data_IF_531984697641
#
_entry.id   IF_531984697641
#
_cell.length_a   1.000
_cell.length_b   1.000
_cell.length_c   1.000
_cell.angle_alpha   90.00
_cell.angle_beta   90.00
_cell.angle_gamma   90.00
#
_symmetry.space_group_name_H-M   'P 1'
#
loop_
_entity.id
_entity.type
_entity.pdbx_description
1 polymer ?
#
# COMPACT_ATOMS: atom_id res chain seq x y z
N UNK A 1 -35.54 -29.70 -4.84
CA UNK A 1 -35.28 -28.50 -3.81
C UNK A 1 -33.68 -27.59 -4.19
N UNK A 2 -33.03 -28.84 -5.62
CA UNK A 2 -31.58 -28.54 -5.67
C UNK A 2 -31.74 -28.07 -7.50
N UNK A 3 -32.75 -27.77 -7.71
CA UNK A 3 -32.57 -26.67 -9.58
C UNK A 3 -32.74 -25.39 -9.50
N UNK A 4 -33.23 -24.19 -8.41
CA UNK A 4 -33.50 -23.65 -8.21
C UNK A 4 -31.93 -22.68 -7.39
N UNK A 5 -31.08 -23.29 -6.77
CA UNK A 5 -29.87 -23.35 -6.10
C UNK A 5 -28.86 -22.89 -7.29
N UNK A 6 -28.85 -23.74 -8.67
CA UNK A 6 -27.65 -23.94 -9.34
C UNK A 6 -28.29 -22.08 -10.76
N UNK A 7 -29.42 -22.33 -10.70
CA UNK A 7 -29.66 -21.11 -11.75
C UNK A 7 -29.23 -19.81 -11.08
N UNK A 8 -29.15 -19.87 -9.90
CA UNK A 8 -29.16 -18.38 -9.03
C UNK A 8 -27.53 -17.76 -8.65
N UNK A 9 -26.42 -19.32 -9.02
CA UNK A 9 -25.13 -19.40 -8.77
C UNK A 9 -24.85 -18.60 -10.24
N UNK A 10 -25.78 -18.78 -11.90
CA UNK A 10 -25.15 -18.88 -13.06
C UNK A 10 -25.99 -16.88 -13.49
N UNK A 11 -26.78 -16.43 -12.80
CA UNK A 11 -26.97 -15.29 -12.74
C UNK A 11 -26.32 -14.27 -11.95
N UNK A 12 -25.98 -14.94 -11.01
CA UNK A 12 -24.42 -13.68 -10.00
C UNK A 12 -23.61 -13.89 -10.53
N UNK A 13 -22.85 -14.99 -11.33
CA UNK A 13 -21.93 -15.08 -12.22
C UNK A 13 -21.79 -14.33 -13.50
N UNK A 14 -23.27 -14.19 -14.48
CA UNK A 14 -23.12 -13.59 -15.24
C UNK A 14 -23.38 -11.91 -14.93
N UNK A 15 -23.88 -11.63 -13.83
CA UNK A 15 -24.18 -10.15 -13.54
C UNK A 15 -22.25 -9.44 -12.93
N UNK A 16 -21.62 -10.77 -12.84
CA UNK A 16 -20.53 -10.19 -12.38
C UNK A 16 -19.29 -10.15 -13.46
N UNK A 17 -19.75 -10.80 -14.55
CA UNK A 17 -19.04 -11.13 -16.02
C UNK A 17 -19.50 -10.02 -16.21
N UNK A 18 -21.05 -9.93 -16.74
CA UNK A 18 -21.17 -8.50 -16.91
C UNK A 18 -20.83 -7.10 -16.94
N UNK A 19 -20.89 -6.63 -15.49
CA UNK A 19 -20.14 -5.37 -14.79
C UNK A 19 -18.21 -5.55 -14.91
N UNK A 20 -17.69 -6.58 -14.93
CA UNK A 20 -16.42 -6.92 -15.00
C UNK A 20 -16.71 -6.33 -16.77
N UNK A 21 -16.83 -6.63 -17.77
CA UNK A 21 -17.01 -6.50 -19.73
C UNK A 21 -17.31 -5.33 -19.26
N UNK A 22 -18.58 -4.67 -18.68
CA UNK A 22 -19.19 -3.02 -18.48
C UNK A 22 -17.92 -2.22 -18.32
N UNK A 23 -17.19 -2.73 -17.20
CA UNK A 23 -15.85 -1.86 -16.76
C UNK A 23 -14.52 -1.55 -17.24
N UNK A 24 -14.58 -2.62 -18.16
CA UNK A 24 -13.58 -3.12 -19.35
C UNK A 24 -14.10 -2.18 -20.46
N UNK A 25 -15.38 -2.28 -21.25
CA UNK A 25 -15.87 -1.40 -22.09
C UNK A 25 -15.84 -0.19 -22.27
N UNK A 26 -16.37 0.12 -20.46
CA UNK A 26 -16.41 1.92 -20.33
C UNK A 26 -14.97 2.16 -20.18
N UNK A 27 -13.51 1.60 -19.47
CA UNK A 27 -12.13 1.54 -19.37
C UNK A 27 -11.85 1.75 -20.73
N UNK A 28 -12.27 1.17 -21.82
CA UNK A 28 -11.67 1.22 -22.97
C UNK A 28 -12.33 2.25 -24.00
N UNK A 29 -13.43 2.57 -23.83
CA UNK A 29 -13.99 3.77 -24.59
C UNK A 29 -14.04 5.00 -24.03
N UNK A 30 -13.41 4.77 -22.37
CA UNK A 30 -12.43 6.40 -22.05
C UNK A 30 -11.29 6.09 -22.73
N UNK A 31 -10.58 5.46 -22.52
CA UNK A 31 -9.41 5.59 -23.02
C UNK A 31 -9.55 5.70 -24.49
N UNK A 32 -10.10 5.35 -25.49
CA UNK A 32 -10.45 5.65 -26.79
C UNK A 32 -10.87 7.05 -27.10
N UNK A 33 -11.68 7.38 -25.89
CA UNK A 33 -12.73 8.80 -26.30
C UNK A 33 -11.39 9.96 -25.64
N UNK A 34 -10.55 9.73 -24.89
CA UNK A 34 -9.31 10.33 -24.63
C UNK A 34 -8.22 10.68 -25.54
N UNK A 35 -7.93 9.00 -26.17
CA UNK A 35 -7.29 9.31 -27.52
C UNK A 35 -7.83 10.42 -28.77
N UNK A 36 -9.20 10.24 -28.98
CA UNK A 36 -9.32 11.31 -29.94
C UNK A 36 -9.72 12.79 -29.46
N UNK A 37 -9.24 13.16 -27.98
CA UNK A 37 -8.98 14.44 -27.77
C UNK A 37 -7.99 15.16 -27.29
N UNK A 38 -6.49 14.07 -27.47
CA UNK A 38 -5.16 13.89 -27.09
C UNK A 38 -4.16 14.31 -29.16
N UNK A 39 -5.08 14.31 -30.09
CA UNK A 39 -4.58 14.34 -30.94
C UNK A 39 -4.74 15.64 -31.19
N UNK A 40 -3.70 16.78 -31.36
CA UNK A 40 -3.48 17.77 -31.63
C UNK A 40 -2.71 18.56 -30.13
N UNK A 41 -2.49 18.07 -29.04
CA UNK A 41 -2.47 18.69 -27.46
C UNK A 41 -1.00 18.66 -27.12
N UNK A 42 -0.06 18.53 -27.88
CA UNK A 42 1.25 18.79 -27.54
C UNK A 42 1.58 20.01 -26.80
N UNK A 43 1.17 21.26 -27.84
CA UNK A 43 1.37 22.63 -27.25
C UNK A 43 1.09 22.74 -25.94
N UNK A 44 -0.44 22.37 -25.53
CA UNK A 44 -1.05 22.23 -24.32
C UNK A 44 -0.29 21.29 -23.07
N UNK A 45 0.16 20.13 -23.43
CA UNK A 45 1.41 19.31 -23.02
C UNK A 45 2.34 20.47 -22.24
N UNK A 46 3.06 20.44 -23.51
CA UNK A 46 4.38 21.97 -23.33
C UNK A 46 4.00 22.38 -21.80
N UNK A 47 3.07 23.49 -22.26
CA UNK A 47 2.16 24.91 -21.62
C UNK A 47 2.31 24.25 -20.28
N UNK A 48 1.92 23.17 -20.08
CA UNK A 48 1.18 22.88 -18.47
C UNK A 48 2.46 22.32 -17.94
N UNK A 49 3.64 21.29 -18.46
CA UNK A 49 4.82 21.15 -18.00
C UNK A 49 5.32 22.50 -18.23
N UNK A 50 5.73 23.60 -18.33
CA UNK A 50 6.20 24.97 -17.92
C UNK A 50 5.59 25.30 -16.83
N UNK A 51 4.11 25.47 -16.68
CA UNK A 51 3.29 26.00 -15.54
C UNK A 51 4.02 24.72 -14.52
N UNK A 52 4.21 23.70 -14.43
CA UNK A 52 4.28 22.98 -12.92
C UNK A 52 6.11 23.11 -12.70
N UNK A 53 6.72 23.61 -13.92
CA UNK A 53 7.91 23.82 -13.27
C UNK A 53 8.18 25.11 -12.94
N UNK A 54 7.61 25.98 -13.31
CA UNK A 54 7.76 27.44 -12.18
C UNK A 54 6.88 27.36 -10.95
N UNK A 55 5.95 26.45 -10.24
CA UNK A 55 5.41 26.08 -9.55
C UNK A 55 6.26 24.91 -8.43
N UNK A 56 7.07 24.39 -9.17
CA UNK A 56 8.29 23.64 -8.29
C UNK A 56 9.38 25.11 -7.87
N UNK A 57 9.58 25.78 -8.98
CA UNK A 57 10.41 27.26 -8.85
C UNK A 57 9.86 27.87 -7.45
N UNK A 58 8.44 28.28 -7.70
CA UNK A 58 7.87 29.01 -6.58
C UNK A 58 7.97 28.30 -5.16
N UNK A 59 7.57 27.00 -5.45
CA UNK A 59 8.00 26.08 -4.10
C UNK A 59 9.03 25.83 -3.43
N UNK A 60 10.23 26.26 -3.99
CA UNK A 60 11.76 26.20 -3.65
C UNK A 60 11.87 24.55 -3.64
N UNK A 61 11.24 23.78 -4.69
CA UNK A 61 11.58 23.03 -4.99
C UNK A 61 13.22 22.35 -5.73
N UNK A 62 13.87 21.09 -5.44
CA UNK A 62 15.35 20.89 -6.20
C UNK A 62 15.02 21.50 -7.54
N UNK A 63 15.99 21.74 -8.42
CA UNK A 63 16.04 22.08 -10.31
C UNK A 63 16.24 20.52 -10.68
N UNK A 64 15.78 19.96 -11.26
CA UNK A 64 15.81 18.08 -11.80
C UNK A 64 16.83 18.29 -12.95
N UNK A 65 17.62 19.21 -13.75
CA UNK A 65 18.42 19.30 -13.92
C UNK A 65 19.43 19.26 -13.21
N UNK A 66 19.98 19.64 -12.08
CA UNK A 66 21.05 19.82 -11.09
C UNK A 66 20.81 18.46 -10.62
N UNK A 67 19.79 17.29 -10.50
CA UNK A 67 19.78 16.11 -10.10
C UNK A 67 20.73 15.22 -10.90
N UNK A 68 20.40 15.80 -12.80
CA UNK A 68 20.47 14.81 -13.71
C UNK A 68 22.16 15.06 -14.29
N UNK A 69 22.70 16.49 -14.14
CA UNK A 69 23.95 16.53 -14.11
C UNK A 69 25.38 15.68 -14.03
N UNK A 70 25.20 15.26 -12.63
CA UNK A 70 26.04 14.25 -12.28
C UNK A 70 25.59 12.82 -13.04
N UNK A 71 24.36 12.51 -12.68
CA UNK A 71 24.42 11.10 -14.21
C UNK A 71 25.07 10.82 -15.33
N UNK A 72 24.77 12.54 -15.82
CA UNK A 72 25.74 12.44 -16.84
C UNK A 72 27.07 12.87 -16.95
N UNK A 73 28.37 12.50 -16.21
CA UNK A 73 28.91 12.30 -16.32
C UNK A 73 29.57 11.21 -16.72
N UNK A 74 28.88 10.48 -16.81
CA UNK A 74 29.36 8.82 -17.26
C UNK A 74 28.07 7.85 -17.83
N UNK A 75 27.96 6.90 -18.85
CA UNK A 75 27.22 6.64 -19.46
C UNK A 75 26.88 5.41 -19.12
N UNK A 76 27.46 4.50 -17.74
CA UNK A 76 26.86 3.58 -17.07
C UNK A 76 25.96 3.81 -16.10
N UNK A 77 26.24 5.15 -15.07
CA UNK A 77 24.51 5.35 -14.66
C UNK A 77 23.86 5.73 -15.18
N UNK A 78 23.93 6.43 -15.90
CA UNK A 78 22.44 6.91 -17.45
C UNK A 78 22.12 5.51 -17.50
N UNK A 79 22.38 4.77 -18.19
CA UNK A 79 21.35 3.29 -18.68
C UNK A 79 21.26 2.98 -17.54
N UNK A 80 22.05 2.75 -16.25
CA UNK A 80 21.53 1.79 -15.24
C UNK A 80 19.89 2.49 -14.88
N UNK A 81 19.81 3.55 -14.59
CA UNK A 81 18.84 4.47 -14.51
C UNK A 81 17.56 4.21 -15.68
N UNK A 82 18.23 4.35 -16.96
CA UNK A 82 17.27 4.25 -17.64
C UNK A 82 16.51 2.83 -17.70
N UNK A 83 17.21 1.70 -17.46
CA UNK A 83 17.05 0.37 -17.20
C UNK A 83 16.67 0.05 -15.69
N UNK A 84 16.66 0.78 -15.13
CA UNK A 84 15.78 1.13 -13.78
C UNK A 84 14.03 1.15 -14.11
N UNK A 85 14.24 2.19 -14.68
CA UNK A 85 12.98 3.00 -15.63
C UNK A 85 12.51 2.16 -16.24
N UNK A 86 12.99 1.23 -16.78
CA UNK A 86 12.39 0.49 -18.31
C UNK A 86 11.73 -1.07 -17.51
N UNK A 87 12.61 -1.28 -16.40
CA UNK A 87 12.75 -2.75 -16.38
C UNK A 87 11.85 -2.96 -15.01
N UNK A 88 12.32 -2.52 -13.74
CA UNK A 88 11.86 -2.57 -12.53
C UNK A 88 10.41 -2.49 -11.92
N UNK A 89 9.81 -1.72 -12.43
CA UNK A 89 8.83 -1.10 -11.95
C UNK A 89 7.51 -2.09 -11.89
N UNK A 90 7.40 -2.85 -12.73
CA UNK A 90 6.19 -3.62 -13.14
C UNK A 90 7.03 -5.19 -12.62
N UNK A 91 8.01 -6.00 -12.64
CA UNK A 91 8.17 -7.40 -11.84
C UNK A 91 7.87 -6.91 -10.37
N UNK A 92 8.59 -5.99 -9.87
CA UNK A 92 8.53 -5.89 -8.81
C UNK A 92 6.89 -5.36 -7.91
N UNK A 93 6.40 -5.11 -8.86
CA UNK A 93 5.20 -4.44 -8.75
C UNK A 93 4.09 -6.37 -8.35
N UNK A 94 4.37 -6.82 -9.33
CA UNK A 94 3.89 -7.69 -9.84
C UNK A 94 4.39 -9.11 -8.99
N UNK A 95 6.33 -9.25 -8.36
CA UNK A 95 6.43 -10.14 -7.37
C UNK A 95 5.75 -9.37 -5.94
N UNK A 96 5.77 -8.87 -5.57
CA UNK A 96 4.75 -7.96 -4.49
C UNK A 96 3.58 -8.68 -4.21
N UNK A 97 2.73 -8.63 -5.38
CA UNK A 97 1.28 -9.20 -5.32
C UNK A 97 1.62 -10.44 -5.32
N UNK A 98 2.75 -11.43 -6.50
CA UNK A 98 2.30 -12.78 -5.70
C UNK A 98 2.82 -13.11 -4.49
N UNK A 99 3.34 -12.64 -4.23
CA UNK A 99 3.88 -12.91 -2.76
C UNK A 99 2.95 -12.74 -1.93
N UNK A 100 2.44 -11.51 -1.66
CA UNK A 100 1.04 -11.11 -0.59
C UNK A 100 -0.03 -12.07 -1.16
N UNK A 101 -0.83 -12.62 -2.38
CA UNK A 101 -1.36 -13.35 -2.45
C UNK A 101 -0.91 -14.43 -1.91
N UNK A 102 0.33 -14.92 -1.99
CA UNK A 102 0.46 -16.36 -1.56
C UNK A 102 0.43 -16.26 0.44
N UNK A 103 0.98 -15.59 0.76
CA UNK A 103 1.19 -15.10 2.20
C UNK A 103 0.36 -14.80 3.02
N UNK A 104 -0.38 -13.67 2.42
CA UNK A 104 -1.22 -12.56 2.96
C UNK A 104 -2.27 -11.93 2.47
N UNK A 105 -3.38 -12.61 1.85
CA UNK A 105 -4.62 -12.76 0.99
C UNK A 105 -5.08 -11.25 1.27
N UNK A 106 -5.06 -10.80 2.54
CA UNK A 106 -5.61 -9.36 3.43
C UNK A 106 -5.15 -8.01 2.71
N UNK A 107 -3.99 -8.21 2.80
CA UNK A 107 -2.81 -7.03 2.52
C UNK A 107 -3.14 -7.50 0.93
N UNK A 108 -2.91 -8.03 0.25
CA UNK A 108 -3.16 -8.57 -1.04
C UNK A 108 -4.53 -7.99 -1.81
N UNK A 109 -5.32 -8.19 -1.49
CA UNK A 109 -6.67 -7.28 -1.53
C UNK A 109 -6.62 -5.65 -1.77
N UNK A 110 -6.14 -5.60 -0.27
CA UNK A 110 -5.94 -3.99 -0.16
C UNK A 110 -4.57 -3.44 -0.97
N UNK A 111 -3.93 -4.02 -1.06
CA UNK A 111 -2.90 -3.42 -2.03
C UNK A 111 -3.29 -3.26 -3.64
N UNK A 112 -3.64 -4.34 -3.93
CA UNK A 112 -4.65 -4.22 -5.42
C UNK A 112 -5.94 -3.48 -5.25
N UNK A 113 -6.05 -3.55 -4.45
CA UNK A 113 -7.51 -2.25 -5.04
C UNK A 113 -6.76 -0.45 -4.80
N UNK A 114 -5.82 -0.37 -3.67
CA UNK A 114 -5.32 0.72 -3.73
C UNK A 114 -4.57 1.00 -5.18
N UNK A 115 -3.82 -0.02 -5.39
CA UNK A 115 -2.99 0.03 -7.50
C UNK A 115 -3.91 0.28 -7.82
N UNK A 116 -5.23 -0.59 -8.47
CA UNK A 116 -5.87 -0.34 -9.31
C UNK A 116 -6.79 1.45 -9.22
N UNK A 117 -7.33 1.71 -7.93
CA UNK A 117 -8.20 3.01 -7.96
C UNK A 117 -7.03 4.38 -8.13
N UNK A 118 -5.76 3.85 -7.77
CA UNK A 118 -4.50 5.22 -8.08
C UNK A 118 -4.67 5.45 -9.44
N UNK A 119 -4.67 4.23 -10.21
CA UNK A 119 -4.26 3.75 -11.78
C UNK A 119 -5.43 4.59 -12.17
N UNK A 120 -6.25 3.92 -11.75
CA UNK A 120 -7.61 5.00 -12.88
C UNK A 120 -8.01 6.21 -12.66
N UNK A 121 -7.72 6.90 -11.24
CA UNK A 121 -7.34 8.06 -11.26
C UNK A 121 -6.09 9.07 -11.55
N UNK A 122 -4.82 8.28 -11.64
CA UNK A 122 -4.00 9.02 -12.71
C UNK A 122 -4.12 9.02 -14.40
N UNK A 123 -5.10 7.87 -14.87
CA UNK A 123 -5.32 8.05 -16.20
C UNK A 123 -6.42 8.55 -16.44
N UNK A 124 -7.30 9.25 -15.18
CA UNK A 124 -8.39 10.60 -15.57
C UNK A 124 -7.87 11.60 -15.85
N UNK A 125 -6.86 12.01 -14.74
CA UNK A 125 -5.82 12.99 -14.72
C UNK A 125 -4.86 12.68 -15.97
N UNK A 126 -3.93 12.26 -16.74
CA UNK A 126 -3.42 12.21 -17.50
C UNK A 126 -4.80 12.26 -18.72
N UNK A 127 -5.59 12.25 -19.01
CA UNK A 127 -6.47 12.59 -20.09
C UNK A 127 -6.99 13.68 -20.05
N UNK A 128 -7.47 14.32 -18.74
CA UNK A 128 -7.83 15.83 -18.32
C UNK A 128 -7.12 16.83 -19.09
N UNK A 129 -5.83 16.25 -18.22
CA UNK A 129 -4.19 17.44 -18.32
C UNK A 129 -3.36 17.37 -18.72
N UNK A 130 -3.19 16.81 -19.77
CA UNK A 130 -1.90 16.07 -20.79
C UNK A 130 -0.98 17.31 -20.36
N UNK A 131 0.11 16.32 -20.09
CA UNK A 131 1.61 17.18 -18.95
C UNK A 131 2.70 16.46 -20.02
N UNK A 132 3.44 17.56 -20.66
CA UNK A 132 4.89 17.30 -21.01
C UNK A 132 5.49 17.01 -19.90
N UNK A 133 6.94 16.19 -19.96
CA UNK A 133 7.84 15.77 -19.00
C UNK A 133 9.04 16.57 -19.36
N UNK A 134 9.96 16.72 -18.23
CA UNK A 134 10.79 17.76 -18.01
C UNK A 134 11.83 17.60 -19.07
N UNK A 135 12.20 15.90 -19.70
CA UNK A 135 13.20 16.31 -20.98
C UNK A 135 12.30 16.56 -22.45
N UNK A 136 10.86 17.00 -22.37
CA UNK A 136 10.83 17.47 -23.95
C UNK A 136 10.03 18.81 -23.87
N UNK A 137 10.51 19.71 -22.31
CA UNK A 137 10.20 21.40 -22.31
C UNK A 137 11.74 21.79 -22.85
N UNK A 138 11.28 23.10 -23.17
CA UNK A 138 12.95 23.68 -23.44
C UNK A 138 13.45 24.35 -21.98
N UNK A 139 12.75 24.97 -21.26
CA UNK A 139 13.08 25.45 -20.07
C UNK A 139 13.66 24.87 -19.21
N UNK A 140 13.56 23.59 -19.15
CA UNK A 140 14.78 22.72 -17.85
C UNK A 140 16.31 22.26 -18.46
N UNK A 141 16.30 23.00 -19.62
CA UNK A 141 17.81 22.00 -20.08
C UNK A 141 17.72 20.79 -19.78
N UNK A 142 16.88 19.84 -19.42
CA UNK A 142 17.09 18.56 -19.56
C UNK A 142 17.64 17.57 -21.06
N UNK A 143 17.85 16.76 -20.54
CA UNK A 143 18.49 15.95 -21.89
C UNK A 143 17.49 14.24 -21.47
N UNK A 144 17.02 14.20 -23.19
CA UNK A 144 16.08 12.74 -23.02
C UNK A 144 17.43 11.77 -23.17
N UNK A 145 17.29 11.30 -21.77
CA UNK A 145 18.84 9.95 -21.43
C UNK A 145 18.24 8.81 -22.24
N UNK A 146 16.55 8.43 -22.06
CA UNK A 146 16.25 7.34 -23.11
C UNK A 146 16.75 7.51 -24.03
N UNK A 147 15.95 8.70 -25.40
CA UNK A 147 16.82 8.50 -26.58
C UNK A 147 18.37 8.87 -26.81
N UNK A 148 18.95 9.33 -25.74
CA UNK A 148 20.34 9.57 -26.35
C UNK A 148 21.03 8.36 -25.80
N UNK A 149 21.08 7.80 -24.68
CA UNK A 149 21.60 6.76 -24.01
C UNK A 149 21.18 5.64 -23.82
N UNK A 150 19.44 5.46 -24.02
CA UNK A 150 19.05 3.60 -23.75
C UNK A 150 19.16 3.39 -22.34
N UNK A 151 17.87 2.18 -22.10
CA UNK A 151 16.86 2.15 -23.07
C UNK A 151 15.55 2.90 -23.32
N UNK A 152 15.12 3.27 -24.35
CA UNK A 152 14.16 4.24 -24.64
C UNK A 152 12.64 3.19 -24.81
N UNK A 153 11.74 4.11 -23.52
CA UNK A 153 10.24 3.19 -23.05
C UNK A 153 9.14 3.79 -24.37
N UNK A 154 9.53 4.97 -24.76
CA UNK A 154 9.23 5.68 -26.01
C UNK A 154 9.89 5.32 -27.46
N UNK A 155 8.84 5.25 -28.32
CA UNK A 155 8.80 5.16 -29.48
C UNK A 155 8.52 6.53 -30.49
N UNK A 156 8.11 6.68 -31.50
CA UNK A 156 8.38 7.97 -31.96
C UNK A 156 6.68 8.60 -31.98
N UNK A 157 6.45 10.09 -31.86
CA UNK A 157 5.02 10.19 -31.23
C UNK A 157 4.12 10.18 -32.05
N UNK A 158 3.90 9.10 -33.05
CA UNK A 158 3.14 9.07 -34.11
C UNK A 158 3.05 7.64 -33.87
N UNK A 159 3.99 6.89 -33.26
CA UNK A 159 3.28 5.29 -33.02
C UNK A 159 2.51 4.70 -31.79
N UNK A 160 1.70 4.17 -32.17
CA UNK A 160 0.26 3.97 -31.36
C UNK A 160 0.79 2.77 -29.93
N UNK A 161 1.71 3.06 -29.26
CA UNK A 161 2.76 2.70 -28.17
C UNK A 161 1.65 3.16 -27.01
N UNK A 162 1.47 1.56 -26.27
CA UNK A 162 0.96 1.58 -24.86
C UNK A 162 1.74 2.63 -23.40
N UNK A 163 2.73 3.45 -23.92
CA UNK A 163 3.45 4.51 -23.47
C UNK A 163 2.76 5.62 -23.95
N UNK A 164 2.02 6.73 -23.22
CA UNK A 164 1.90 8.45 -23.15
C UNK A 164 3.34 8.71 -22.77
N UNK A 165 4.02 9.65 -23.92
CA UNK A 165 4.65 10.34 -22.84
C UNK A 165 4.62 12.19 -22.90
N UNK A 166 3.49 12.17 -22.89
CA UNK A 166 2.89 13.40 -22.53
C UNK A 166 1.95 13.17 -21.11
N UNK A 167 2.01 12.15 -20.31
CA UNK A 167 1.40 11.85 -19.04
C UNK A 167 2.16 11.73 -18.15
N UNK A 168 2.70 12.80 -17.59
CA UNK A 168 3.74 13.22 -16.63
C UNK A 168 3.20 12.99 -15.34
N UNK A 169 2.02 13.65 -15.05
CA UNK A 169 1.53 13.85 -13.71
C UNK A 169 0.42 12.92 -13.65
N UNK A 170 0.05 12.34 -12.34
CA UNK A 170 0.64 11.84 -11.32
C UNK A 170 1.72 10.80 -12.12
N UNK A 171 3.24 10.66 -11.62
CA UNK A 171 3.60 9.52 -11.72
C UNK A 171 3.04 8.16 -11.12
N UNK A 172 3.06 7.36 -11.41
CA UNK A 172 2.71 5.59 -11.65
C UNK A 172 3.91 5.29 -10.94
N UNK A 173 4.47 5.54 -11.36
CA UNK A 173 5.83 4.87 -11.14
C UNK A 173 6.47 5.02 -9.51
N UNK A 174 6.25 6.77 -9.19
CA UNK A 174 6.49 6.77 -7.58
C UNK A 174 5.43 6.33 -6.58
N UNK A 175 4.05 6.44 -7.47
CA UNK A 175 3.24 5.60 -6.38
C UNK A 175 2.54 4.50 -6.24
N UNK A 176 3.56 4.05 -7.55
CA UNK A 176 2.73 2.53 -7.19
C UNK A 176 4.11 1.63 -6.42
N UNK A 177 5.48 2.18 -6.66
CA UNK A 177 6.61 1.70 -5.66
C UNK A 177 6.54 2.13 -4.47
N UNK A 178 5.76 3.63 -4.03
CA UNK A 178 5.04 3.81 -2.67
C UNK A 178 4.31 3.12 -1.71
N UNK A 179 3.01 2.53 -2.81
CA UNK A 179 1.70 1.75 -2.50
C UNK A 179 2.51 0.39 -2.07
N UNK A 180 3.41 -0.72 -2.62
CA UNK A 180 4.27 -1.52 -2.56
C UNK A 180 5.40 -1.66 -1.42
N UNK A 181 5.93 -0.29 -1.24
CA UNK A 181 6.68 0.26 0.18
C UNK A 181 5.83 0.18 1.15
N UNK A 182 5.26 0.77 1.23
CA UNK A 182 3.84 0.67 2.41
C UNK A 182 3.42 -0.54 2.83
N UNK A 183 3.16 -1.64 1.95
CA UNK A 183 2.57 -2.85 1.89
C UNK A 183 3.45 -3.79 2.45
N UNK A 184 4.55 -3.96 2.35
CA UNK A 184 5.62 -4.46 3.05
C UNK A 184 6.09 -3.72 4.07
N UNK A 185 5.70 -2.50 4.31
CA UNK A 185 6.25 -1.94 5.75
C UNK A 185 5.07 -2.67 6.34
N UNK A 186 4.23 -2.76 5.73
CA UNK A 186 2.90 -3.21 7.13
C UNK A 186 2.73 -4.82 7.20
N UNK A 187 3.18 -5.68 6.88
CA UNK A 187 3.82 -7.13 7.01
C UNK A 187 4.83 -7.35 7.56
N UNK A 188 6.09 -6.98 7.16
CA UNK A 188 7.37 -7.10 7.87
C UNK A 188 7.38 -6.68 9.25
N UNK A 189 8.06 -7.55 9.99
CA UNK A 189 8.43 -6.80 11.25
C UNK A 189 10.08 -6.28 11.18
N UNK A 190 10.34 -5.79 12.69
CA UNK A 190 11.94 -5.39 12.89
C UNK A 190 12.17 -3.71 12.39
N UNK A 191 13.49 -3.41 12.75
CA UNK A 191 14.12 -2.33 12.48
C UNK A 191 14.00 -2.10 10.85
N UNK A 192 14.49 -2.99 9.78
CA UNK A 192 14.76 -3.00 8.82
C UNK A 192 13.69 -3.24 7.84
N UNK A 193 12.32 -3.16 8.16
CA UNK A 193 11.32 -2.54 7.52
C UNK A 193 11.20 -1.20 7.52
N UNK A 194 11.68 -0.45 7.62
CA UNK A 194 11.70 0.70 6.68
C UNK A 194 12.43 0.73 5.55
N UNK A 195 13.66 -0.12 5.45
CA UNK A 195 14.43 -0.29 4.45
C UNK A 195 13.66 -0.63 2.61
N UNK A 196 12.19 -0.84 2.86
CA UNK A 196 11.62 -0.81 1.85
C UNK A 196 11.44 0.44 1.49
N UNK A 197 11.05 1.54 2.65
CA UNK A 197 11.08 2.61 1.57
C UNK A 197 12.03 3.76 0.83
N UNK A 198 12.98 2.67 0.99
CA UNK A 198 14.48 3.00 -0.43
C UNK A 198 13.98 2.95 -1.68
N UNK A 199 12.84 1.86 -2.02
CA UNK A 199 11.82 1.46 -3.30
C UNK A 199 11.82 2.61 -3.88
N UNK A 200 10.25 3.69 -3.01
CA UNK A 200 10.31 4.59 -3.79
C UNK A 200 11.22 5.49 -3.78
N UNK A 201 11.79 6.11 -2.96
CA UNK A 201 12.77 7.28 -2.71
C UNK A 201 13.70 6.36 -4.39
N UNK A 202 14.14 5.86 -4.53
CA UNK A 202 15.28 5.24 -5.58
C UNK A 202 14.65 6.02 -6.98
N UNK A 203 12.96 5.29 -6.79
CA UNK A 203 11.90 5.12 -8.25
C UNK A 203 12.16 6.72 -8.25
N UNK A 204 11.93 7.96 -7.42
CA UNK A 204 11.87 9.42 -7.43
C UNK A 204 12.69 9.35 -8.13
N UNK A 205 14.07 9.36 -7.49
CA UNK A 205 15.25 9.98 -8.05
C UNK A 205 15.86 9.54 -9.31
N UNK A 206 15.41 8.26 -10.10
CA UNK A 206 15.46 7.95 -11.58
C UNK A 206 14.71 8.55 -12.15
N UNK A 207 13.40 8.38 -11.84
CA UNK A 207 12.14 8.95 -12.67
C UNK A 207 12.80 10.70 -12.88
N UNK A 208 12.98 10.87 -12.03
CA UNK A 208 13.39 12.94 -11.89
C UNK A 208 14.99 13.19 -12.74
N UNK A 209 16.27 12.59 -12.46
CA UNK A 209 17.23 12.40 -12.81
C UNK A 209 17.20 11.56 -14.73
N UNK A 210 16.46 11.64 -15.00
CA UNK A 210 16.08 10.30 -16.40
C UNK A 210 15.19 11.68 -17.01
N UNK A 211 14.82 12.45 -16.19
CA UNK A 211 13.27 13.78 -17.16
C UNK A 211 12.54 12.99 -17.42
N UNK A 212 11.77 11.74 -16.69
CA UNK A 212 10.36 11.28 -16.81
C UNK A 212 9.31 12.68 -16.15
N UNK A 213 9.53 13.21 -15.38
CA UNK A 213 8.83 13.40 -14.21
C UNK A 213 9.39 15.03 -12.95
N UNK A 214 8.69 15.38 -12.88
CA UNK A 214 8.52 16.50 -12.24
C UNK A 214 8.61 15.94 -10.88
N UNK A 215 9.34 16.35 -9.69
CA UNK A 215 8.99 16.58 -8.25
C UNK A 215 7.73 16.25 -7.84
N UNK A 216 6.66 17.31 -8.71
CA UNK A 216 5.53 17.43 -8.27
C UNK A 216 4.83 16.49 -8.76
N UNK A 217 4.98 15.50 -9.67
CA UNK A 217 4.08 14.26 -10.38
C UNK A 217 4.67 13.33 -9.28
N UNK A 218 5.54 13.23 -8.26
CA UNK A 218 5.73 12.08 -7.36
C UNK A 218 4.89 12.60 -6.01
N UNK A 219 4.74 13.91 -5.56
CA UNK A 219 4.10 14.82 -4.54
C UNK A 219 2.60 14.47 -4.69
N UNK A 220 2.04 14.78 -6.11
CA UNK A 220 0.96 14.89 -6.44
C UNK A 220 0.46 12.70 -6.22
N UNK A 221 0.96 12.02 -6.70
CA UNK A 221 0.77 10.92 -6.48
C UNK A 221 0.96 10.09 -4.76
N UNK A 222 1.75 10.66 -4.61
CA UNK A 222 2.04 10.31 -2.65
C UNK A 222 0.03 10.75 -2.25
N UNK A 223 0.15 11.97 -2.55
CA UNK A 223 -1.37 12.42 -1.85
C UNK A 223 -2.33 11.99 -2.03
N UNK A 224 -2.71 11.56 -3.38
CA UNK A 224 -3.64 10.78 -4.20
C UNK A 224 -3.26 9.48 -3.53
N UNK A 225 -2.45 9.01 -3.38
CA UNK A 225 -2.70 7.34 -2.70
C UNK A 225 -2.56 7.30 -1.17
N UNK A 226 -2.47 8.76 -0.27
CA UNK A 226 -2.70 8.83 1.02
C UNK A 226 -4.42 9.01 1.02
N UNK A 227 -4.94 9.64 0.59
CA UNK A 227 -6.23 9.82 -0.01
C UNK A 227 -7.03 8.53 -0.10
N UNK A 228 -6.08 8.00 -0.97
CA UNK A 228 -6.85 6.86 -1.69
C UNK A 228 -7.13 5.64 -0.25
N UNK A 229 -5.64 5.27 0.42
CA UNK A 229 -5.83 4.53 1.41
C UNK A 229 -6.26 5.11 2.49
N UNK A 230 -6.95 5.74 2.81
CA UNK A 230 -7.71 6.73 4.38
C UNK A 230 -9.47 6.45 3.82
N UNK A 231 -9.75 6.58 2.29
CA UNK A 231 -10.88 6.11 1.70
C UNK A 231 -10.91 4.80 1.86
N UNK A 232 -9.87 3.92 1.80
CA UNK A 232 -10.25 1.91 1.74
C UNK A 232 -10.68 1.64 2.81
N UNK A 233 -11.71 1.06 2.85
CA UNK A 233 -12.17 -0.16 4.68
C UNK A 233 -10.66 -0.58 4.94
N UNK A 234 -10.89 0.01 6.14
CA UNK A 234 -9.69 -0.67 7.01
C UNK A 234 -9.98 -2.37 7.15
N UNK A 235 -8.75 -3.43 7.44
CA UNK A 235 -9.40 -4.84 7.76
C UNK A 235 -10.06 -4.57 9.41
N UNK A 236 -11.04 -5.13 9.13
CA UNK A 236 -11.71 -5.69 10.37
C UNK A 236 -11.24 -6.62 10.90
N UNK A 237 -10.93 -6.46 12.32
CA UNK A 237 -9.65 -7.66 13.19
C UNK A 237 -10.86 -8.68 13.04
N UNK A 238 -10.46 -10.31 12.88
CA UNK A 238 -11.26 -10.97 12.82
C UNK A 238 -12.02 -11.19 14.17
N UNK A 239 -12.90 -11.22 14.59
CA UNK A 239 -13.88 -11.36 15.53
C UNK A 239 -13.49 -12.49 16.21
N UNK A 240 -12.54 -12.20 17.59
CA UNK A 240 -12.33 -13.27 18.11
C UNK A 240 -14.09 -13.85 18.80
N UNK A 241 -14.34 -14.86 18.20
CA UNK A 241 -15.15 -15.87 18.76
C UNK A 241 -14.74 -15.89 19.87
N UNK A 242 -15.73 -15.61 21.11
CA UNK A 242 -15.28 -16.08 22.03
C UNK A 242 -15.02 -17.80 22.36
N UNK A 243 -13.99 -18.15 23.23
CA UNK A 243 -14.06 -19.76 23.21
C UNK A 243 -15.34 -20.00 23.69
N UNK A 244 -15.69 -21.26 23.52
CA UNK A 244 -17.17 -22.04 23.91
C UNK A 244 -17.56 -22.19 25.54
N UNK A 245 -18.26 -21.51 26.17
CA UNK A 245 -18.25 -21.89 27.39
C UNK A 245 -17.33 -23.28 28.04
N UNK A 246 -16.90 -23.00 28.94
CA UNK A 246 -16.01 -24.50 28.96
C UNK A 246 -16.89 -25.21 29.81
N UNK A 247 -17.53 -26.15 29.21
CA UNK A 247 -18.74 -27.16 30.46
C UNK A 247 -17.64 -27.88 31.24
N UNK A 248 -17.31 -27.02 32.34
CA UNK A 248 -17.02 -27.82 33.38
C UNK A 248 -17.54 -29.27 33.65
N UNK A 249 -16.96 -30.28 33.79
CA UNK A 249 -17.62 -31.96 33.69
C UNK A 249 -17.83 -31.50 35.32
N UNK A 250 -19.37 -32.37 35.49
CA UNK A 250 -20.00 -32.22 36.33
C UNK A 250 -18.48 -32.62 37.99
N UNK A 251 -18.25 -31.85 38.81
CA UNK A 251 -17.61 -32.46 40.16
C UNK A 251 -18.28 -33.38 40.65
N UNK A 252 -17.33 -34.90 40.68
CA UNK A 252 -18.08 -35.89 41.70
C UNK A 252 -18.36 -35.72 42.79
N UNK A 253 -19.69 -35.93 43.06
CA UNK A 253 -19.89 -35.19 44.35
C UNK A 253 -19.18 -36.75 45.36
N UNK A 254 -18.30 -36.12 45.95
CA UNK A 254 -17.54 -36.13 47.29
C UNK A 254 -18.11 -36.31 47.97
N UNK A 255 -19.04 -37.53 48.57
CA UNK A 255 -19.86 -37.88 49.65
C UNK A 255 -19.12 -37.46 50.62
N UNK A 256 -19.00 -36.48 51.89
CA UNK A 256 -18.00 -36.34 52.87
C UNK A 256 -17.95 -37.55 54.00
N UNK A 257 -17.37 -38.32 54.62
CA UNK A 257 -17.06 -39.31 55.16
C UNK A 257 -18.10 -39.29 56.27
N UNK A 258 -18.49 -40.50 56.82
CA UNK A 258 -19.79 -40.09 58.14
C UNK A 258 -18.93 -39.41 59.28
N UNK A 259 -19.24 -38.44 60.00
CA UNK A 259 -18.76 -37.95 61.02
C UNK A 259 -18.68 -38.99 62.13
N UNK A 260 -17.35 -39.90 62.82
CA UNK A 260 -17.43 -40.59 64.01
C UNK A 260 -17.86 -39.74 64.92
N UNK A 261 -19.11 -40.24 65.63
CA UNK A 261 -20.01 -39.47 66.64
C UNK A 261 -18.51 -39.56 67.68
N UNK A 262 -18.80 -37.99 68.21
CA UNK A 262 -18.38 -37.78 69.70
C UNK A 262 -17.93 -38.22 70.55
N UNK A 263 -16.78 -38.92 70.96
CA UNK A 263 -16.54 -38.89 72.59
C UNK A 263 -17.49 -38.33 73.69
N UNK A 264 -18.08 -38.91 74.18
CA UNK A 264 -19.03 -38.60 75.38
C UNK A 264 -17.41 -37.33 76.37
N UNK A 265 -17.98 -36.27 76.23
CA UNK A 265 -17.35 -35.28 77.56
C UNK A 265 -18.04 -35.27 78.89
N UNK A 266 -17.41 -35.78 79.46
CA UNK A 266 -17.81 -36.30 81.11
C UNK A 266 -17.96 -34.76 81.74
N UNK A 267 -18.99 -34.79 82.36
CA UNK A 267 -19.49 -33.02 83.66
C UNK A 267 -18.27 -32.95 84.19
N UNK A 268 -17.64 -31.52 84.20
CA UNK A 268 -16.86 -30.91 85.03
C UNK A 268 -17.87 -30.71 86.50
N UNK A 269 -17.01 -30.63 87.50
CA UNK A 269 -17.54 -30.94 89.00
C UNK A 269 -16.61 -29.29 89.34
N UNK A 270 -16.84 -28.66 89.62
CA UNK A 270 -16.01 -27.16 90.21
C UNK A 270 -15.53 -27.68 91.78
N UNK A 271 -14.21 -27.90 92.45
CA UNK A 271 -13.69 -27.89 93.00
C UNK A 271 -12.51 -26.60 93.28
N UNK A 272 -13.13 -25.78 94.08
CA UNK A 272 -11.65 -24.76 95.30
C UNK A 272 -10.75 -24.12 94.89
N UNK A 273 -10.63 -22.94 94.66
CA UNK A 273 -9.52 -21.96 95.09
C UNK A 273 -8.45 -22.16 95.88
N UNK A 274 -7.63 -22.13 95.32
CA UNK A 274 -6.36 -21.91 96.49
C UNK A 274 -5.57 -21.14 96.17
N UNK A 275 -5.21 -19.79 96.46
CA UNK A 275 -3.89 -18.91 96.00
C UNK A 275 -2.64 -19.30 96.12
N UNK A 276 -1.67 -18.98 95.41
CA UNK A 276 -0.58 -18.71 96.03
C UNK A 276 0.39 -18.16 94.99
N UNK A 277 0.76 -17.02 94.87
CA UNK A 277 2.54 -16.46 94.47
C UNK A 277 2.64 -16.81 93.25
N UNK A 278 3.43 -15.41 92.69
CA UNK A 278 4.01 -15.04 91.94
C UNK A 278 5.41 -14.82 92.45
N UNK A 279 6.57 -14.97 91.69
CA UNK A 279 7.51 -14.26 91.89
C UNK A 279 8.12 -13.89 90.54
N UNK A 280 9.20 -12.39 90.64
CA UNK A 280 9.32 -11.58 90.47
C UNK A 280 10.25 -11.67 88.90
N UNK A 281 10.72 -11.12 87.82
CA UNK A 281 11.05 -10.69 87.44
C UNK A 281 12.76 -10.02 87.39
N UNK A 282 13.96 -10.18 87.05
CA UNK A 282 14.82 -9.65 87.49
C UNK A 282 15.07 -9.55 85.97
N UNK A 283 15.32 -8.42 85.11
CA UNK A 283 16.39 -7.42 85.24
C UNK A 283 16.89 -7.11 83.90
#
# INVERSE_FOLDING_TARGET
MQLTKTASTRTGALRRAARELALVAVLFLAYKAGRQLIAGRAGTALANGERIWWWERLLHLPDEALLQAPLLAHELPVRLANSYYAYVHFPATVLCLVWLYLRRPEDYLRLRRALAVLTAAALVLHVCVPLAPPRLTALTGMVDTGRRFGPSVYGPPEADQLSNQYAAMPSLHVGWALAVALALVAVTAGRWRWLWLAHPLVTAVVVVATGNHYWLDGVVAAVLLAVILAALPRPVPPVRTPPPPVVCPPRPHVVPPPRRAGRRRTAKVPAAADARLRPPGRG
#
